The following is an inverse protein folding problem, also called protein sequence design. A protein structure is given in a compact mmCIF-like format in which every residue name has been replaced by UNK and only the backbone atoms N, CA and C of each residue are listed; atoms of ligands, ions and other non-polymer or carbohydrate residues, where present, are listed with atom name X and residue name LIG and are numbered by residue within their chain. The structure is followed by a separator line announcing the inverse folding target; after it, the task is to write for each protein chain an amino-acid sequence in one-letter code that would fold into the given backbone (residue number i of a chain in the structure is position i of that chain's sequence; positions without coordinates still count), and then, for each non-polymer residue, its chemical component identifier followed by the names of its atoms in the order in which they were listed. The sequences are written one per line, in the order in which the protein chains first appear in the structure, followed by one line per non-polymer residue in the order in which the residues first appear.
data_IF_526372667480
#
_entry.id   IF_526372667480
#
_cell.length_a   1.000
_cell.length_b   1.000
_cell.length_c   1.000
_cell.angle_alpha   90.00
_cell.angle_beta   90.00
_cell.angle_gamma   90.00
#
_symmetry.space_group_name_H-M   'P 1'
#
loop_
_entity.id
_entity.type
_entity.pdbx_description
1 polymer ?
#
# COMPACT_ATOMS: atom_id res chain seq x y z
N UNK A 1 35.82 26.36 -10.73
CA UNK A 1 35.02 25.89 -10.31
C UNK A 1 33.58 25.65 -11.51
N UNK A 2 33.47 24.16 -11.48
CA UNK A 2 32.51 23.90 -12.50
C UNK A 2 31.08 24.03 -12.07
N UNK A 3 30.44 25.27 -12.96
CA UNK A 3 29.01 25.97 -12.47
C UNK A 3 28.28 25.13 -12.15
N UNK A 4 27.53 24.47 -11.53
CA UNK A 4 26.70 23.49 -11.51
C UNK A 4 25.22 23.71 -12.05
N UNK A 5 25.63 23.18 -13.49
CA UNK A 5 24.47 23.86 -14.08
C UNK A 5 22.94 22.77 -14.14
N UNK A 6 23.12 22.14 -13.66
CA UNK A 6 21.70 20.69 -13.49
C UNK A 6 21.22 20.38 -14.69
N UNK A 7 20.08 19.88 -14.61
CA UNK A 7 19.35 18.77 -15.94
C UNK A 7 18.95 19.80 -16.99
N UNK A 8 19.11 20.12 -17.98
CA UNK A 8 18.10 20.67 -19.04
C UNK A 8 17.03 20.08 -19.35
N UNK A 9 15.78 20.81 -19.43
CA UNK A 9 14.59 20.37 -19.73
C UNK A 9 14.56 18.85 -20.40
N UNK A 10 15.11 18.93 -22.07
CA UNK A 10 15.03 17.81 -22.61
C UNK A 10 15.63 16.02 -21.78
N UNK A 11 17.32 16.87 -20.95
CA UNK A 11 17.49 15.51 -20.31
C UNK A 11 16.74 14.91 -19.37
N UNK A 12 15.86 15.97 -18.90
CA UNK A 12 14.83 15.34 -17.72
C UNK A 12 13.67 14.40 -18.11
N UNK A 13 13.28 14.55 -19.34
CA UNK A 13 12.22 14.09 -20.52
C UNK A 13 12.82 12.71 -20.69
N UNK A 14 13.87 12.70 -21.34
CA UNK A 14 15.10 11.71 -21.77
C UNK A 14 14.53 10.60 -20.40
N UNK A 15 15.33 11.20 -19.06
CA UNK A 15 15.51 10.37 -18.00
C UNK A 15 13.50 9.78 -17.63
N UNK A 16 12.65 10.26 -17.56
CA UNK A 16 11.50 10.20 -17.90
C UNK A 16 10.79 8.78 -18.54
N UNK A 17 11.26 9.02 -19.75
CA UNK A 17 10.85 7.71 -20.96
C UNK A 17 11.64 6.75 -20.80
N UNK A 18 12.98 6.59 -20.11
CA UNK A 18 13.89 5.22 -19.30
C UNK A 18 13.19 5.37 -18.01
N UNK A 19 12.18 5.60 -17.49
CA UNK A 19 11.64 5.00 -15.82
C UNK A 19 12.50 5.86 -15.63
N UNK A 20 13.26 6.11 -15.37
CA UNK A 20 14.81 6.74 -14.02
C UNK A 20 13.88 7.89 -13.24
N UNK A 21 12.80 7.55 -12.82
CA UNK A 21 11.88 8.56 -11.81
C UNK A 21 11.60 8.08 -10.24
N UNK A 22 11.73 9.03 -9.23
CA UNK A 22 11.53 8.88 -7.89
C UNK A 22 10.01 8.22 -7.75
N UNK A 23 9.53 7.84 -8.37
CA UNK A 23 8.10 7.15 -8.24
C UNK A 23 8.03 5.74 -8.00
N UNK A 24 7.41 5.30 -6.64
CA UNK A 24 7.51 4.18 -6.43
C UNK A 24 5.99 3.43 -6.78
N UNK A 25 5.75 3.92 -7.44
CA UNK A 25 3.99 3.29 -7.86
C UNK A 25 3.26 3.04 -6.54
N UNK A 26 3.67 2.81 -5.91
CA UNK A 26 3.01 2.12 -4.43
C UNK A 26 2.22 3.34 -4.53
N UNK A 27 0.84 3.75 -4.62
CA UNK A 27 -0.08 4.55 -4.24
C UNK A 27 -0.90 4.15 -2.76
N UNK A 28 -0.06 5.29 -1.91
CA UNK A 28 -0.81 4.99 -0.34
C UNK A 28 -2.18 4.65 -0.33
N UNK A 29 -3.19 4.48 -1.16
CA UNK A 29 -4.74 4.75 -1.08
C UNK A 29 -5.08 3.44 -2.33
N UNK A 30 -5.32 2.65 -2.00
CA UNK A 30 -6.26 1.00 -2.94
C UNK A 30 -7.00 1.84 -3.64
N UNK A 31 -6.84 0.95 -5.07
CA UNK A 31 -7.85 1.49 -6.36
C UNK A 31 -9.44 1.44 -5.80
N UNK A 32 -9.84 2.15 -6.73
CA UNK A 32 -11.43 1.87 -6.49
C UNK A 32 -11.91 0.13 -6.64
N UNK A 33 -11.23 -0.28 -7.84
CA UNK A 33 -11.57 -1.91 -8.38
C UNK A 33 -11.04 -2.77 -7.24
N UNK A 34 -10.07 -2.44 -6.68
CA UNK A 34 -9.40 -3.38 -5.43
C UNK A 34 -10.60 -3.56 -4.07
N UNK A 35 -10.81 -2.34 -3.78
CA UNK A 35 -11.86 -2.07 -2.98
C UNK A 35 -13.29 -2.91 -3.36
N UNK A 36 -13.84 -2.51 -4.56
CA UNK A 36 -15.06 -3.50 -4.41
C UNK A 36 -14.77 -4.82 -4.58
N UNK A 37 -13.57 -5.27 -5.16
CA UNK A 37 -13.04 -6.52 -5.27
C UNK A 37 -12.80 -7.21 -4.35
N UNK A 38 -12.38 -6.62 -2.37
CA UNK A 38 -11.92 -7.11 -1.79
C UNK A 38 -13.22 -7.40 -0.92
N UNK A 39 -14.30 -6.36 -0.75
CA UNK A 39 -15.77 -6.54 -0.10
C UNK A 39 -16.33 -7.74 -1.17
N UNK A 40 -16.58 -7.89 -2.67
CA UNK A 40 -17.22 -8.76 -3.13
C UNK A 40 -16.93 -10.27 -2.69
N UNK A 41 -15.68 -10.40 -3.23
CA UNK A 41 -14.79 -11.69 -3.01
C UNK A 41 -14.48 -12.09 -1.67
N UNK A 42 -15.47 -12.08 -0.78
CA UNK A 42 -14.66 -12.75 0.74
C UNK A 42 -15.31 -14.21 0.74
N UNK A 43 -14.67 -15.21 1.60
CA UNK A 43 -15.00 -15.87 2.11
C UNK A 43 -16.52 -16.21 2.57
N UNK A 44 -17.13 -15.42 3.16
CA UNK A 44 -18.38 -15.43 3.67
C UNK A 44 -19.51 -15.14 2.43
N UNK A 45 -18.93 -14.35 1.75
CA UNK A 45 -20.07 -13.91 0.56
C UNK A 45 -20.03 -15.19 -0.19
N UNK A 46 -18.97 -16.03 -0.72
CA UNK A 46 -19.01 -16.78 -1.14
C UNK A 46 -19.54 -18.72 -0.58
N UNK A 47 -19.50 -18.30 0.74
CA UNK A 47 -20.02 -19.56 1.77
C UNK A 47 -21.85 -19.01 1.60
N UNK A 48 -22.32 -18.10 1.72
CA UNK A 48 -23.70 -17.41 1.87
C UNK A 48 -24.25 -17.48 0.17
N UNK A 49 -23.72 -16.97 -0.56
CA UNK A 49 -23.99 -17.51 -2.51
C UNK A 49 -24.37 -19.25 -2.25
N UNK A 50 -23.05 -20.05 -2.14
CA UNK A 50 -23.39 -21.20 -2.02
C UNK A 50 -24.70 -22.15 -0.87
N UNK A 51 -24.78 -21.43 0.03
CA UNK A 51 -26.23 -21.61 0.82
C UNK A 51 -27.59 -20.77 0.31
N UNK A 52 -27.48 -20.02 -0.56
CA UNK A 52 -28.43 -19.48 -1.18
C UNK A 52 -28.55 -20.30 -2.46
N UNK A 53 -27.43 -21.05 -3.24
CA UNK A 53 -28.25 -21.93 -3.97
C UNK A 53 -28.34 -23.03 -3.69
N UNK A 54 -28.44 -23.72 -2.53
CA UNK A 54 -28.72 -25.06 -1.90
C UNK A 54 -30.54 -24.79 -1.19
N UNK A 55 -30.86 -23.53 -1.11
CA UNK A 55 -32.31 -22.78 -0.99
C UNK A 55 -33.08 -23.09 -2.01
N UNK A 56 -32.56 -22.18 -3.16
CA UNK A 56 -33.33 -21.92 -4.34
C UNK A 56 -33.44 -23.90 -4.55
N UNK A 57 -32.73 -25.13 -4.74
CA UNK A 57 -32.58 -26.17 -4.73
C UNK A 57 -34.17 -27.01 -3.98
N UNK A 58 -33.88 -26.34 -2.86
CA UNK A 58 -35.05 -26.93 -1.80
C UNK A 58 -36.17 -26.31 -2.10
N UNK A 59 -36.47 -25.54 -3.02
CA UNK A 59 -37.73 -25.07 -3.33
C UNK A 59 -38.08 -23.49 -2.46
N UNK A 60 -37.43 -23.37 -0.69
CA UNK A 60 -38.18 -22.97 -0.36
C UNK A 60 -37.40 -21.55 -0.11
N UNK A 61 -37.86 -20.85 -1.28
CA UNK A 61 -37.35 -19.47 -1.06
C UNK A 61 -37.53 -18.17 -0.42
N UNK A 62 -38.84 -18.42 0.79
CA UNK A 62 -38.65 -17.53 1.76
C UNK A 62 -37.50 -17.54 2.87
N UNK A 63 -36.79 -18.19 2.34
CA UNK A 63 -35.54 -18.45 3.59
C UNK A 63 -34.56 -17.64 3.33
N UNK A 64 -34.06 -16.94 2.06
CA UNK A 64 -33.27 -16.28 1.22
C UNK A 64 -33.29 -14.71 1.74
N UNK A 65 -33.86 -14.40 2.87
CA UNK A 65 -33.65 -13.03 3.41
C UNK A 65 -32.56 -12.58 4.23
N UNK A 66 -31.79 -13.91 4.19
CA UNK A 66 -30.53 -13.51 4.31
C UNK A 66 -29.48 -12.85 3.95
N UNK A 67 -29.95 -13.10 2.59
CA UNK A 67 -29.11 -12.58 1.11
C UNK A 67 -29.68 -10.90 1.09
N UNK A 68 -30.19 -10.21 1.30
CA UNK A 68 -30.73 -9.08 1.49
C UNK A 68 -29.34 -8.50 2.74
N UNK A 69 -29.50 -8.80 4.18
CA UNK A 69 -28.25 -8.34 4.86
C UNK A 69 -26.85 -8.91 4.27
N UNK A 70 -26.92 -9.59 3.89
CA UNK A 70 -25.25 -9.78 2.81
C UNK A 70 -25.17 -8.60 1.88
N UNK A 71 -26.13 -8.45 1.13
CA UNK A 71 -25.82 -7.32 -0.11
C UNK A 71 -25.52 -6.03 0.79
N UNK A 72 -26.28 -5.74 1.46
CA UNK A 72 -26.64 -4.41 2.44
C UNK A 72 -25.08 -4.60 3.25
N UNK A 73 -24.70 -5.53 3.58
CA UNK A 73 -23.12 -5.39 4.52
C UNK A 73 -22.25 -5.25 3.54
N UNK A 74 -22.30 -5.58 2.12
CA UNK A 74 -21.06 -5.69 1.11
C UNK A 74 -21.51 -4.43 1.26
N UNK A 75 -22.45 -3.69 0.54
CA UNK A 75 -22.56 -2.10 0.12
C UNK A 75 -21.67 -1.05 1.19
N UNK A 76 -22.54 -1.53 2.55
CA UNK A 76 -22.13 -0.81 3.41
C UNK A 76 -20.58 -0.70 3.57
N UNK A 77 -19.97 -1.88 3.99
CA UNK A 77 -18.57 -2.11 3.38
C UNK A 77 -17.55 -1.23 2.73
N UNK A 78 -18.19 -1.32 1.28
CA UNK A 78 -17.78 -0.70 -0.55
C UNK A 78 -17.86 0.83 0.45
N UNK A 79 -19.01 1.48 0.80
CA UNK A 79 -18.92 2.99 1.00
C UNK A 79 -18.03 3.39 1.87
N UNK A 80 -17.95 2.85 3.54
CA UNK A 80 -16.92 3.14 4.22
C UNK A 80 -15.30 3.21 3.68
N UNK A 81 -15.15 2.32 3.12
CA UNK A 81 -13.89 2.00 2.44
C UNK A 81 -13.88 3.43 1.38
N UNK A 82 -14.43 3.53 0.52
CA UNK A 82 -14.12 4.94 -0.04
C UNK A 82 -14.47 6.12 0.95
N UNK A 83 -14.99 6.28 1.85
CA UNK A 83 -15.11 7.25 3.04
C UNK A 83 -13.68 7.83 3.10
N UNK A 84 -13.22 6.21 3.39
CA UNK A 84 -11.72 6.42 3.92
C UNK A 84 -10.85 6.94 3.53
N UNK A 85 -10.81 6.13 1.90
CA UNK A 85 -10.36 6.33 0.69
C UNK A 85 -10.17 7.53 0.47
N UNK A 86 -11.06 8.19 0.49
CA UNK A 86 -11.47 9.73 0.06
C UNK A 86 -10.41 10.42 1.25
N UNK A 87 -10.78 10.47 2.40
CA UNK A 87 -9.97 11.28 3.49
C UNK A 87 -8.65 10.85 3.11
N UNK A 88 -7.80 9.94 3.09
CA UNK A 88 -6.75 9.55 2.76
C UNK A 88 -6.21 10.30 1.74
N UNK A 89 -6.57 10.21 0.56
CA UNK A 89 -6.57 10.88 -0.27
C UNK A 89 -6.32 12.81 -0.65
N UNK A 90 -7.07 13.43 0.51
CA UNK A 90 -7.34 14.70 0.80
C UNK A 90 -6.21 14.74 1.68
N UNK A 91 -5.42 13.88 2.43
CA UNK A 91 -4.00 14.24 3.25
C UNK A 91 -3.05 14.32 2.71
N UNK A 92 -2.91 12.97 1.71
CA UNK A 92 -1.74 12.92 0.68
C UNK A 92 -1.84 14.05 0.01
N UNK A 93 -2.48 14.30 -0.87
CA UNK A 93 -2.67 15.80 -1.04
C UNK A 93 -1.81 17.14 -0.52
N UNK A 94 -1.80 16.81 0.76
CA UNK A 94 -1.69 18.55 1.62
C UNK A 94 -0.07 17.80 1.77
N UNK A 95 0.47 16.75 1.59
CA UNK A 95 2.05 16.70 2.01
C UNK A 95 2.86 15.98 0.94
N UNK A 96 2.63 16.60 -0.12
CA UNK A 96 3.66 16.50 -1.18
C UNK A 96 4.89 17.46 -0.47
N UNK A 97 5.81 16.49 -0.08
CA UNK A 97 7.33 16.72 0.08
C UNK A 97 7.95 17.50 -1.48
N UNK A 98 8.22 18.88 -1.26
CA UNK A 98 8.90 19.23 -2.67
C UNK A 98 10.12 19.73 -2.14
N UNK A 99 11.50 19.34 -3.09
CA UNK A 99 12.75 19.61 -2.64
C UNK A 99 13.05 20.82 -3.37
N UNK A 100 14.20 21.35 -3.84
CA UNK A 100 14.93 22.64 -4.42
C UNK A 100 15.58 22.00 -5.36
N UNK A 101 15.68 21.70 -6.63
CA UNK A 101 16.34 21.03 -7.73
C UNK A 101 16.64 21.99 -8.65
N UNK A 102 18.20 21.99 -9.15
CA UNK A 102 18.84 22.95 -9.95
C UNK A 102 18.63 22.06 -11.33
N UNK A 103 17.72 23.07 -12.23
CA UNK A 103 17.21 22.52 -13.31
C UNK A 103 17.70 23.86 -14.10
N UNK A 104 18.73 23.75 -15.43
CA UNK A 104 18.58 25.12 -16.58
C UNK A 104 19.31 26.28 -15.96
N UNK A 105 20.44 25.95 -14.79
CA UNK A 105 20.43 26.56 -13.66
C UNK A 105 20.30 27.64 -13.02
N UNK A 106 18.65 27.01 -12.52
CA UNK A 106 17.82 27.42 -11.84
C UNK A 106 17.66 27.07 -10.91
N UNK A 107 16.69 27.10 -9.55
CA UNK A 107 16.54 26.48 -8.29
C UNK A 107 15.43 26.32 -8.81
N UNK A 108 14.29 25.33 -8.91
CA UNK A 108 13.11 24.71 -8.50
C UNK A 108 12.60 24.57 -7.76
N UNK A 109 11.11 24.19 -7.29
CA UNK A 109 10.75 23.64 -6.44
C UNK A 109 10.35 22.26 -6.77
N UNK A 110 10.48 21.13 -6.94
CA UNK A 110 9.57 20.06 -7.74
C UNK A 110 9.30 19.16 -6.20
N UNK A 111 7.99 18.31 -6.61
CA UNK A 111 7.72 17.17 -5.89
C UNK A 111 8.38 16.11 -5.82
N UNK A 112 9.24 15.19 -4.52
CA UNK A 112 10.06 14.50 -4.37
C UNK A 112 9.95 13.59 -5.65
N UNK A 113 8.60 13.01 -5.57
CA UNK A 113 8.08 12.02 -6.56
C UNK A 113 8.59 12.58 -8.19
N UNK A 114 8.98 13.62 -8.44
CA UNK A 114 9.30 13.84 -9.82
C UNK A 114 10.84 14.02 -10.18
N UNK A 115 11.10 13.67 -9.05
CA UNK A 115 13.15 14.09 -8.86
C UNK A 115 13.67 12.62 -10.34
N UNK A 116 14.50 12.79 -11.03
CA UNK A 116 14.77 11.91 -11.97
C UNK A 116 16.23 11.55 -11.58
N UNK A 117 17.20 10.37 -12.19
CA UNK A 117 18.59 10.39 -12.50
C UNK A 117 19.36 11.47 -12.69
N UNK A 118 20.09 11.37 -11.85
CA UNK A 118 21.48 12.84 -11.96
C UNK A 118 20.85 14.03 -12.25
N UNK A 119 19.48 14.19 -11.61
CA UNK A 119 19.42 15.75 -10.64
C UNK A 119 20.33 16.51 -9.41
N UNK A 120 20.21 17.90 -9.90
CA UNK A 120 21.11 17.94 -8.59
C UNK A 120 20.18 18.62 -7.51
N UNK A 121 20.08 18.48 -6.38
CA UNK A 121 19.12 19.16 -5.28
C UNK A 121 20.40 19.76 -4.53
N UNK A 122 19.63 20.92 -4.02
CA UNK A 122 20.14 21.64 -2.86
C UNK A 122 19.52 21.54 -1.49
N UNK A 123 20.06 21.26 -0.38
CA UNK A 123 19.88 20.68 0.72
C UNK A 123 20.30 21.24 1.69
N UNK A 124 19.37 22.05 2.87
CA UNK A 124 19.73 22.79 3.81
C UNK A 124 18.67 22.06 5.18
N UNK A 125 19.36 22.20 6.25
CA UNK A 125 18.91 22.10 7.47
C UNK A 125 17.43 22.28 7.66
N UNK A 126 17.10 21.20 8.23
CA UNK A 126 15.29 20.44 8.06
C UNK A 126 15.15 20.25 6.92
N UNK A 127 15.33 19.51 5.98
CA UNK A 127 15.19 18.96 4.53
C UNK A 127 15.40 17.47 5.03
N UNK A 128 13.67 16.81 4.51
CA UNK A 128 14.48 15.66 4.57
C UNK A 128 14.80 14.64 3.17
N UNK A 129 15.66 13.88 3.08
CA UNK A 129 16.24 13.23 1.72
C UNK A 129 15.38 12.25 0.88
N UNK A 130 14.53 12.83 0.03
CA UNK A 130 13.78 11.76 -0.67
C UNK A 130 13.90 10.64 -1.63
N UNK A 131 15.29 10.68 -1.62
CA UNK A 131 16.19 9.84 -2.57
C UNK A 131 17.72 9.90 -2.28
N UNK A 132 18.15 8.81 -3.18
CA UNK A 132 19.93 8.37 -2.70
C UNK A 132 20.34 9.39 -3.54
N UNK A 133 21.40 10.31 -2.62
CA UNK A 133 22.20 11.45 -3.75
C UNK A 133 23.41 10.93 -3.21
N UNK A 134 24.45 11.78 -3.75
CA UNK A 134 25.69 12.08 -3.62
C UNK A 134 26.00 13.35 -3.13
N UNK A 135 26.81 13.91 -2.51
CA UNK A 135 27.61 15.13 -1.99
C UNK A 135 28.52 15.54 -3.34
N UNK A 136 27.70 16.60 -3.85
CA UNK A 136 28.59 17.39 -4.74
C UNK A 136 29.48 18.33 -4.24
N UNK A 137 28.31 19.15 -3.49
CA UNK A 137 29.21 20.73 -3.13
C UNK A 137 28.74 20.83 -1.38
N UNK A 138 29.86 20.85 -0.26
CA UNK A 138 29.58 20.87 1.07
C UNK A 138 29.78 21.97 1.76
N UNK A 139 28.58 22.29 2.59
CA UNK A 139 28.77 23.78 3.85
C UNK A 139 28.66 23.16 5.01
N UNK A 140 29.33 22.27 5.96
CA UNK A 140 29.41 21.71 6.55
C UNK A 140 28.03 20.71 6.87
N UNK A 141 27.72 19.82 6.17
CA UNK A 141 26.57 18.78 5.71
C UNK A 141 26.16 18.38 6.68
N UNK A 142 25.35 17.96 7.70
CA UNK A 142 25.56 16.84 9.40
C UNK A 142 23.68 16.23 8.34
N UNK A 143 23.81 15.06 8.84
CA UNK A 143 22.87 13.96 7.98
C UNK A 143 22.38 13.16 9.33
N UNK A 144 21.35 12.95 9.85
CA UNK A 144 20.97 12.07 10.91
C UNK A 144 20.85 11.33 9.79
N UNK A 145 21.13 10.03 9.97
CA UNK A 145 20.92 8.59 9.69
C UNK A 145 20.00 7.21 10.47
N UNK A 146 19.26 7.99 11.56
CA UNK A 146 18.90 7.45 12.30
C UNK A 146 17.72 6.16 12.02
N UNK A 147 16.93 6.49 11.27
CA UNK A 147 16.15 5.61 10.88
C UNK A 147 16.39 4.24 9.97
N UNK A 148 17.78 4.64 9.44
CA UNK A 148 18.35 3.44 8.71
C UNK A 148 19.54 2.73 10.04
N UNK A 149 20.07 3.65 10.35
CA UNK A 149 21.48 2.83 11.21
C UNK A 149 20.75 2.16 12.62
N UNK A 150 19.78 2.95 13.27
CA UNK A 150 19.39 2.90 14.43
C UNK A 150 20.18 3.96 15.74
N UNK A 151 21.61 4.87 14.97
CA UNK A 151 22.18 5.21 15.50
C UNK A 151 21.51 7.00 15.80
N UNK A 152 21.44 7.74 16.85
CA UNK A 152 20.95 9.19 16.71
C UNK A 152 22.47 10.14 16.32
N UNK A 153 23.16 9.95 16.75
CA UNK A 153 24.50 10.87 16.19
C UNK A 153 24.63 11.61 14.82
N UNK A 154 24.51 12.63 14.44
CA UNK A 154 24.44 13.05 13.39
C UNK A 154 26.09 13.17 12.26
N UNK A 155 25.89 12.77 11.61
CA UNK A 155 27.10 12.44 10.56
C UNK A 155 27.26 13.25 9.51
N UNK A 156 28.47 13.55 9.85
CA UNK A 156 29.66 14.58 8.87
C UNK A 156 30.12 13.97 7.79
N UNK A 157 28.95 14.99 6.41
CA UNK A 157 29.31 14.35 5.07
C UNK A 157 30.48 15.63 4.72
N UNK A 158 31.61 14.49 3.65
CA UNK A 158 32.00 15.03 2.64
C UNK A 158 31.72 15.08 1.62
N UNK A 159 32.54 15.74 0.22
CA UNK A 159 32.12 15.59 -1.09
C UNK A 159 32.43 14.54 -1.68
N UNK A 160 31.43 13.62 -2.59
CA UNK A 160 31.44 12.73 -2.82
C UNK A 160 30.93 11.20 -1.61
N UNK A 161 30.12 11.38 -0.61
CA UNK A 161 29.95 10.96 0.37
C UNK A 161 28.02 10.61 -0.27
N UNK A 162 28.19 9.19 -0.26
CA UNK A 162 26.42 9.24 0.19
C UNK A 162 25.96 9.63 0.73
N UNK A 163 24.21 9.73 0.74
CA UNK A 163 23.40 9.70 1.38
C UNK A 163 22.02 9.28 1.16
N UNK A 164 21.10 8.91 1.90
CA UNK A 164 20.42 7.94 1.78
C UNK A 164 18.80 8.56 1.67
N UNK A 165 18.02 8.10 1.01
CA UNK A 165 16.29 7.86 1.37
C UNK A 165 16.07 8.11 2.62
N UNK A 166 15.46 8.76 3.45
CA UNK A 166 14.27 9.21 4.09
C UNK A 166 15.16 9.51 5.29
N UNK A 167 16.80 10.16 5.19
CA UNK A 167 17.51 10.71 6.29
C UNK A 167 16.83 12.22 6.66
N UNK A 168 17.40 12.73 7.34
CA UNK A 168 17.07 14.42 7.42
C UNK A 168 18.41 14.99 7.55
N UNK A 169 18.55 16.22 6.76
CA UNK A 169 19.75 17.25 7.00
C UNK A 169 19.71 17.75 8.44
N UNK A 170 20.45 17.77 9.31
CA UNK A 170 20.47 18.51 10.82
C UNK A 170 21.21 19.78 10.88
N UNK A 171 21.95 20.26 10.20
CA UNK A 171 23.29 21.15 10.10
C UNK A 171 23.68 21.40 8.67
N UNK A 172 24.28 22.62 8.24
CA UNK A 172 24.69 23.17 7.20
C UNK A 172 24.04 22.93 5.75
N UNK A 173 24.38 22.82 4.82
CA UNK A 173 23.94 23.12 3.56
C UNK A 173 24.63 22.25 2.56
N UNK A 174 24.46 22.37 0.98
CA UNK A 174 25.16 21.93 -0.11
C UNK A 174 24.00 21.32 -1.23
N UNK A 175 25.21 20.61 -2.33
CA UNK A 175 24.42 20.53 -3.36
C UNK A 175 24.70 19.04 -3.46
N UNK A 176 23.30 17.59 -4.20
CA UNK A 176 23.92 16.37 -3.98
C UNK A 176 23.15 16.12 -5.22
N UNK A 177 23.92 15.10 -6.03
CA UNK A 177 23.35 14.79 -7.25
C UNK A 177 22.42 12.88 -6.74
N UNK A 178 21.61 13.33 -7.44
CA UNK A 178 20.48 12.08 -7.17
C UNK A 178 21.28 10.78 -8.03
N UNK A 179 21.37 9.64 -7.61
CA UNK A 179 21.98 8.51 -7.77
C UNK A 179 21.03 7.14 -8.34
N UNK A 180 20.44 7.29 -6.98
CA UNK A 180 19.37 6.17 -7.34
C UNK A 180 18.11 6.75 -6.99
N UNK A 181 16.47 6.26 -8.07
CA UNK A 181 15.74 6.87 -7.57
C UNK A 181 14.36 5.43 -7.30
N UNK A 182 12.83 6.43 -6.84
CA UNK A 182 12.03 4.71 -6.13
C UNK A 182 12.73 3.62 -5.75
N UNK A 183 12.44 2.57 -6.35
CA UNK A 183 12.80 0.59 -5.79
C UNK A 183 14.08 0.50 -5.89
N UNK A 184 14.82 1.80 -6.73
CA UNK A 184 16.70 0.96 -6.25
C UNK A 184 16.97 1.65 -5.18
N UNK A 185 16.32 2.63 -4.59
CA UNK A 185 16.87 3.36 -3.00
C UNK A 185 16.62 2.51 -2.38
N UNK A 186 18.18 3.02 -1.38
CA UNK A 186 18.66 1.86 -0.37
C UNK A 186 17.09 1.67 0.39
N UNK A 187 16.75 2.51 1.19
CA UNK A 187 15.45 2.40 2.17
C UNK A 187 14.54 1.65 1.45
N UNK A 188 14.10 2.06 0.26
CA UNK A 188 13.07 1.07 -0.20
C UNK A 188 13.53 -0.64 -0.43
N UNK A 189 14.88 -0.85 -0.59
CA UNK A 189 15.34 -1.94 -0.36
C UNK A 189 15.04 -2.52 1.08
N UNK A 190 15.30 -2.49 1.94
CA UNK A 190 15.23 -2.74 3.32
C UNK A 190 13.87 -2.67 3.79
N UNK A 191 13.29 -1.64 3.80
CA UNK A 191 11.35 -1.56 3.52
C UNK A 191 10.95 -3.12 2.86
N UNK A 192 11.47 -3.11 2.03
CA UNK A 192 10.98 -4.25 1.12
C UNK A 192 11.76 -6.03 1.16
N UNK A 193 12.79 -5.72 1.62
CA UNK A 193 13.41 -7.01 2.68
C UNK A 193 12.79 -7.07 3.62
N UNK A 194 12.39 -6.12 4.64
CA UNK A 194 11.89 -6.32 5.86
C UNK A 194 10.75 -6.85 5.64
N UNK A 195 9.57 -6.08 4.52
CA UNK A 195 8.04 -7.04 4.07
C UNK A 195 8.20 -7.99 3.84
N UNK A 196 9.20 -8.64 3.23
CA UNK A 196 9.11 -10.09 2.73
C UNK A 196 9.50 -11.08 3.97
N UNK A 197 10.28 -10.45 4.73
CA UNK A 197 10.44 -11.41 6.39
C UNK A 197 9.49 -11.40 7.55
N UNK A 198 8.03 -10.05 7.30
CA UNK A 198 7.20 -9.82 7.82
C UNK A 198 6.32 -10.84 7.28
N UNK A 199 5.81 -11.04 6.16
CA UNK A 199 4.87 -12.23 5.26
C UNK A 199 4.64 -13.46 6.35
N UNK A 200 5.74 -13.22 7.43
CA UNK A 200 5.51 -14.33 8.42
C UNK A 200 4.13 -14.03 9.11
N UNK A 201 2.90 -14.56 8.84
CA UNK A 201 1.80 -14.14 9.15
C UNK A 201 1.16 -13.94 10.84
N UNK A 202 0.74 -13.23 11.20
CA UNK A 202 0.58 -13.07 12.80
C UNK A 202 0.32 -14.36 13.13
N UNK A 203 0.81 -14.52 14.44
CA UNK A 203 0.39 -15.97 14.65
C UNK A 203 -1.02 -15.84 15.47
N UNK A 204 -1.83 -14.33 15.51
CA UNK A 204 -2.97 -14.35 15.36
C UNK A 204 -3.98 -14.70 14.49
N UNK A 205 -3.54 -14.41 13.28
CA UNK A 205 -4.04 -14.71 12.20
C UNK A 205 -4.24 -15.87 12.33
N UNK A 206 -2.77 -16.72 12.39
CA UNK A 206 -2.89 -18.04 11.59
C UNK A 206 -4.08 -19.17 13.19
N UNK A 207 -4.02 -18.49 14.22
CA UNK A 207 -5.33 -19.08 15.01
C UNK A 207 -6.51 -18.62 14.54
N UNK A 208 -6.92 -17.62 14.08
CA UNK A 208 -7.94 -17.58 13.87
C UNK A 208 -8.39 -18.29 12.44
N UNK A 209 -7.14 -18.93 11.43
CA UNK A 209 -7.69 -19.19 10.35
C UNK A 209 -7.62 -20.56 10.57
N UNK A 210 -6.92 -21.55 11.81
CA UNK A 210 -7.21 -22.66 12.22
C UNK A 210 -8.32 -23.18 12.60
N UNK A 211 -8.88 -21.80 13.64
CA UNK A 211 -10.34 -21.88 14.52
C UNK A 211 -11.49 -22.05 13.29
N UNK A 212 -11.03 -21.22 12.48
CA UNK A 212 -12.55 -21.06 11.06
C UNK A 212 -12.05 -22.38 10.49
N UNK A 213 -10.89 -23.21 10.18
CA UNK A 213 -10.97 -24.35 9.32
C UNK A 213 -11.57 -25.77 10.12
N UNK A 214 -10.93 -25.50 11.41
CA UNK A 214 -11.77 -26.39 12.48
C UNK A 214 -13.45 -26.40 12.73
N UNK A 215 -13.86 -25.13 12.67
CA UNK A 215 -15.28 -25.10 12.83
C UNK A 215 -15.94 -25.11 11.70
N UNK A 216 -15.27 -24.84 9.95
CA UNK A 216 -15.77 -25.29 8.77
C UNK A 216 -15.88 -26.85 8.75
N UNK A 217 -14.81 -27.33 8.95
CA UNK A 217 -15.02 -28.91 9.01
C UNK A 217 -15.75 -30.09 10.32
N UNK A 218 -16.75 -29.00 11.48
CA UNK A 218 -17.41 -30.12 12.19
C UNK A 218 -18.90 -29.47 11.40
N UNK A 219 -19.18 -28.26 11.02
CA UNK A 219 -20.39 -27.62 10.56
C UNK A 219 -21.14 -28.33 9.50
N UNK A 220 -19.81 -28.25 8.43
CA UNK A 220 -20.49 -29.45 7.25
C UNK A 220 -20.87 -31.37 7.58
N UNK A 221 -20.31 -31.29 8.59
CA UNK A 221 -20.87 -33.20 8.85
C UNK A 221 -22.50 -32.64 9.85
N UNK A 222 -22.33 -31.74 10.58
CA UNK A 222 -23.67 -31.15 11.28
C UNK A 222 -24.45 -30.81 10.31
N UNK A 223 -24.39 -29.88 9.21
CA UNK A 223 -25.41 -29.53 8.38
C UNK A 223 -25.93 -30.79 7.50
N UNK A 224 -25.05 -31.21 7.16
CA UNK A 224 -25.53 -33.03 6.53
C UNK A 224 -26.01 -34.20 7.21
N UNK A 225 -25.40 -34.43 8.74
CA UNK A 225 -26.61 -35.15 9.53
C UNK A 225 -28.10 -34.24 9.97
N UNK A 226 -28.18 -32.85 9.80
CA UNK A 226 -29.45 -31.90 10.04
C UNK A 226 -30.18 -32.51 8.91
N UNK A 227 -29.79 -31.78 7.60
CA UNK A 227 -30.79 -31.80 5.98
C UNK A 227 -31.12 -33.87 6.15
N UNK A 228 -30.15 -34.82 6.67
CA UNK A 228 -30.21 -36.05 6.23
C UNK A 228 -31.67 -36.29 7.56
N UNK A 229 -31.75 -35.95 8.77
CA UNK A 229 -32.77 -35.92 9.89
C UNK A 229 -33.68 -35.10 8.87
N UNK A 230 -33.61 -33.94 8.57
CA UNK A 230 -35.36 -33.55 8.03
C UNK A 230 -35.71 -33.70 7.14
N UNK A 231 -35.09 -34.21 6.02
CA UNK A 231 -35.46 -34.87 4.61
C UNK A 231 -36.19 -36.33 4.99
N UNK A 232 -35.67 -36.95 6.43
CA UNK A 232 -36.29 -38.30 6.67
C UNK A 232 -37.83 -37.91 7.73
N UNK A 233 -37.58 -36.84 8.11
CA UNK A 233 -39.00 -36.22 8.65
C UNK A 233 -39.84 -35.45 8.03
N UNK A 234 -39.85 -35.37 6.53
CA UNK A 234 -40.60 -35.03 5.90
C UNK A 234 -41.51 -35.88 5.33
N UNK A 235 -42.99 -35.79 5.69
CA UNK A 235 -44.26 -37.26 5.07
C UNK A 235 -43.96 -37.29 4.03
N UNK A 236 -43.95 -38.05 3.54
CA UNK A 236 -44.00 -38.73 1.94
C UNK A 236 -45.51 -38.04 1.19
N UNK A 237 -45.89 -37.09 1.60
CA UNK A 237 -47.19 -36.72 1.12
C UNK A 237 -47.19 -35.19 0.67
N UNK A 238 -46.84 -35.35 -0.47
CA UNK A 238 -47.03 -34.31 -1.87
C UNK A 238 -48.67 -33.74 -1.73
N UNK A 239 -49.49 -34.38 -0.71
CA UNK A 239 -50.96 -34.68 -1.57
C UNK A 239 -51.46 -33.22 -0.97
N UNK A 240 -50.88 -32.31 -0.12
CA UNK A 240 -51.28 -31.20 0.96
C UNK A 240 -50.68 -29.81 0.35
N UNK A 241 -50.33 -29.75 -0.66
CA UNK A 241 -50.36 -28.22 -1.71
C UNK A 241 -51.45 -28.26 -2.63
N UNK A 242 -52.94 -28.51 -2.32
CA UNK A 242 -54.02 -27.83 -3.13
C UNK A 242 -55.12 -27.71 -1.89
N UNK A 243 -54.81 -26.76 -1.24
CA UNK A 243 -55.71 -25.57 -1.08
C UNK A 243 -55.13 -24.07 -0.64
#
# INVERSE_FOLDING_TARGET
MNELKGLSQQEVQERIEQGQVNYTGQSISKTKKEIVRQHTLTYFNFLNIFLAVLIVISGQLQNLTFIGVMVANTILGIIQEFKVKKTIDKLSVVTVEKVKTLRDGTLIDIPVEELVMDDIIFLTAGNQIGTDCKVVENHALEINESLLTGESVPVKKKENDEIYAGTFVVAGSGYAKVIRVGNANYSTKLVNQAKHKNLASSEMRDSIEKIIKVMSIIIVPVGLLLFRAQYKAMPNDLSLIHI
#
